data_IF_829075308643
#
_entry.id   IF_829075308643
#
_cell.length_a   1.000
_cell.length_b   1.000
_cell.length_c   1.000
_cell.angle_alpha   90.00
_cell.angle_beta   90.00
_cell.angle_gamma   90.00
#
_symmetry.space_group_name_H-M   'P 1'
#
loop_
_entity.id
_entity.type
_entity.pdbx_description
1 polymer ?
#
# COMPACT_ATOMS: atom_id res chain seq x y z
N UNK A 1 9.39 0.53 9.32
CA UNK A 1 8.02 -0.40 9.99
C UNK A 1 8.22 -1.63 11.26
N UNK A 2 8.73 -2.26 10.54
CA UNK A 2 9.45 -3.11 11.38
C UNK A 2 9.18 -3.19 13.00
N UNK A 3 10.27 -1.86 13.03
CA UNK A 3 10.62 -1.68 14.66
C UNK A 3 9.16 -0.62 15.51
N UNK A 4 8.50 -0.83 14.91
CA UNK A 4 6.79 -0.03 15.17
C UNK A 4 5.50 -0.94 15.55
N UNK A 5 5.83 -2.02 14.44
CA UNK A 5 4.60 -3.08 14.12
C UNK A 5 5.34 -4.51 15.05
N UNK A 6 4.31 -5.37 15.41
CA UNK A 6 4.55 -6.69 15.77
C UNK A 6 4.64 -7.45 14.78
N UNK A 7 3.75 -7.50 13.70
CA UNK A 7 3.64 -8.27 12.31
C UNK A 7 3.84 -7.08 11.53
N UNK A 8 4.84 -7.67 10.34
CA UNK A 8 4.96 -6.72 9.02
C UNK A 8 5.00 -7.85 7.99
N UNK A 9 3.98 -7.41 7.15
CA UNK A 9 3.65 -8.75 5.81
C UNK A 9 4.34 -7.35 4.59
N UNK A 10 5.49 -8.29 4.11
CA UNK A 10 5.60 -7.78 2.84
C UNK A 10 5.11 -8.59 1.54
N UNK A 11 4.47 -7.74 0.12
CA UNK A 11 3.88 -8.42 -0.52
C UNK A 11 4.11 -8.04 -2.07
N UNK A 12 4.97 -8.49 -2.78
CA UNK A 12 5.32 -7.69 -4.02
C UNK A 12 5.59 -8.74 -5.17
N UNK A 13 5.13 -8.45 -6.32
CA UNK A 13 5.48 -9.33 -7.56
C UNK A 13 6.72 -10.04 -7.61
N UNK A 14 7.85 -8.84 -7.58
CA UNK A 14 9.44 -9.74 -7.90
C UNK A 14 9.84 -10.26 -6.61
N UNK A 15 10.38 -11.49 -6.98
CA UNK A 15 10.72 -12.21 -5.83
C UNK A 15 12.10 -12.25 -5.70
N UNK A 16 12.69 -11.58 -6.49
CA UNK A 16 14.30 -10.88 -6.34
C UNK A 16 14.15 -9.95 -5.24
N UNK A 17 13.61 -8.76 -5.15
CA UNK A 17 13.24 -7.86 -3.85
C UNK A 17 13.00 -8.31 -2.80
N UNK A 18 12.07 -9.29 -2.67
CA UNK A 18 11.59 -10.39 -1.65
C UNK A 18 12.83 -10.80 -0.86
N UNK A 19 13.81 -11.50 -1.71
CA UNK A 19 15.04 -12.88 -1.35
C UNK A 19 15.65 -11.42 -0.44
N UNK A 20 15.81 -9.95 -1.39
CA UNK A 20 17.16 -8.78 -0.67
C UNK A 20 16.46 -8.90 0.70
N UNK A 21 15.21 -8.32 0.68
CA UNK A 21 14.44 -7.83 1.61
C UNK A 21 14.57 -8.77 2.79
N UNK A 22 14.41 -10.35 2.82
CA UNK A 22 14.53 -11.49 3.89
C UNK A 22 15.69 -11.79 4.24
N UNK A 23 16.87 -11.20 3.77
CA UNK A 23 18.03 -10.99 3.97
C UNK A 23 18.44 -9.77 4.94
N UNK A 24 17.94 -8.81 4.39
CA UNK A 24 18.07 -7.37 5.48
C UNK A 24 16.91 -7.72 6.29
N UNK A 25 16.08 -8.06 6.79
CA UNK A 25 15.53 -8.18 7.86
C UNK A 25 14.59 -9.32 8.12
N UNK A 26 15.77 -10.20 8.50
CA UNK A 26 14.82 -11.93 8.08
C UNK A 26 13.96 -12.48 9.01
N UNK A 27 13.81 -11.69 10.41
CA UNK A 27 13.19 -12.03 11.77
C UNK A 27 11.93 -11.24 11.96
N UNK A 28 11.57 -10.07 11.13
CA UNK A 28 11.06 -8.81 11.51
C UNK A 28 9.51 -8.82 10.12
N UNK A 29 10.00 -9.03 8.86
CA UNK A 29 8.81 -9.08 8.00
C UNK A 29 8.92 -10.08 6.95
N UNK A 30 7.55 -10.59 7.65
CA UNK A 30 6.99 -11.91 6.34
C UNK A 30 6.87 -11.30 5.06
N UNK A 31 7.46 -12.49 3.76
CA UNK A 31 7.63 -11.99 2.84
C UNK A 31 6.69 -13.02 1.90
N UNK A 32 6.03 -12.21 0.91
CA UNK A 32 5.09 -12.97 0.15
C UNK A 32 5.21 -12.65 -1.22
N UNK A 33 5.04 -13.30 -1.95
CA UNK A 33 5.20 -13.19 -3.54
C UNK A 33 3.55 -13.21 -4.16
N UNK A 34 3.79 -12.32 -4.53
CA UNK A 34 2.10 -11.84 -5.38
C UNK A 34 1.95 -11.23 -6.45
N UNK A 35 1.24 -11.59 -7.32
CA UNK A 35 0.81 -10.96 -8.60
C UNK A 35 -0.26 -9.69 -7.96
N UNK A 36 -0.02 -8.55 -7.67
CA UNK A 36 -0.59 -7.37 -7.24
C UNK A 36 -1.65 -7.46 -8.57
N UNK A 37 -1.51 -7.49 -9.64
CA UNK A 37 -2.30 -7.05 -10.84
C UNK A 37 -3.21 -7.71 -11.15
N UNK A 38 -3.70 -8.97 -10.14
CA UNK A 38 -4.52 -10.30 -10.57
C UNK A 38 -5.29 -9.90 -9.42
N UNK A 39 -6.80 -9.44 -9.22
CA UNK A 39 -7.96 -9.57 -8.48
C UNK A 39 -8.14 -10.81 -7.94
N UNK A 40 -8.40 -12.02 -8.47
CA UNK A 40 -8.05 -12.87 -7.86
C UNK A 40 -7.17 -14.05 -6.92
N UNK A 41 -6.23 -13.25 -7.58
CA UNK A 41 -4.63 -13.79 -6.33
C UNK A 41 -4.88 -13.18 -5.15
N UNK A 42 -5.35 -11.33 -5.25
CA UNK A 42 -4.96 -10.55 -4.54
C UNK A 42 -6.24 -10.48 -3.55
N UNK A 43 -7.62 -11.22 -3.55
CA UNK A 43 -8.47 -12.11 -3.13
C UNK A 43 -8.72 -12.67 -2.19
N UNK A 44 -7.72 -13.96 -2.88
CA UNK A 44 -7.57 -14.95 -2.19
C UNK A 44 -6.60 -14.70 -0.70
N UNK A 45 -5.46 -13.75 -1.43
CA UNK A 45 -4.51 -13.54 -0.43
C UNK A 45 -4.87 -13.10 0.78
N UNK A 46 -5.57 -11.57 0.28
CA UNK A 46 -6.80 -11.00 1.70
C UNK A 46 -7.12 -12.15 2.61
N UNK A 47 -8.48 -12.94 1.54
CA UNK A 47 -9.60 -13.37 2.57
C UNK A 47 -8.81 -14.74 3.96
N UNK A 48 -7.34 -14.80 3.31
CA UNK A 48 -6.93 -15.59 4.38
C UNK A 48 -6.36 -15.01 5.54
N UNK A 49 -6.58 -13.52 6.01
CA UNK A 49 -5.98 -12.79 6.64
C UNK A 49 -6.61 -11.53 7.37
N UNK A 50 -6.59 -11.26 8.42
CA UNK A 50 -7.50 -10.69 9.89
C UNK A 50 -6.49 -9.93 10.52
N UNK A 51 -6.84 -8.61 10.74
CA UNK A 51 -6.91 -8.06 11.52
C UNK A 51 -5.13 -6.79 11.25
N UNK A 52 -5.47 -6.54 9.76
CA UNK A 52 -4.81 -6.07 9.23
C UNK A 52 -5.06 -4.38 9.02
N UNK A 53 -4.28 -3.33 9.84
CA UNK A 53 -4.51 -2.32 10.65
C UNK A 53 -4.14 -1.26 9.75
N UNK A 54 -2.58 -1.36 9.02
CA UNK A 54 -2.41 -0.51 8.41
C UNK A 54 -1.76 -1.14 7.44
N UNK A 55 -2.10 -0.45 6.05
CA UNK A 55 -1.78 -0.20 4.94
C UNK A 55 -0.68 0.12 4.49
N UNK A 56 0.64 -0.23 3.65
CA UNK A 56 1.69 0.95 2.91
C UNK A 56 1.47 0.62 1.48
N UNK A 57 1.23 1.15 0.67
CA UNK A 57 0.92 1.31 -0.90
C UNK A 57 2.22 2.33 -1.28
N UNK A 58 2.94 1.51 -2.31
CA UNK A 58 3.95 2.38 -2.93
C UNK A 58 3.81 2.00 -4.48
N UNK A 59 2.35 2.10 -5.25
CA UNK A 59 1.80 1.40 -6.77
C UNK A 59 2.67 1.83 -7.56
N UNK A 60 2.58 1.80 -9.08
CA UNK A 60 3.18 1.93 -10.19
C UNK A 60 2.64 3.06 -10.84
N UNK A 61 3.17 3.89 -11.48
CA UNK A 61 2.26 4.87 -12.12
C UNK A 61 0.55 4.92 -12.18
N UNK A 62 0.28 3.46 -12.75
CA UNK A 62 -0.92 3.27 -13.23
C UNK A 62 -1.69 3.11 -11.87
N UNK A 63 -1.15 3.36 -10.65
CA UNK A 63 -2.23 2.83 -9.28
C UNK A 63 -2.48 1.86 -8.93
N UNK A 64 -3.75 1.92 -8.13
CA UNK A 64 -3.97 0.74 -7.90
C UNK A 64 -4.66 0.28 -8.51
N UNK A 65 -4.73 -0.99 -9.36
CA UNK A 65 -6.04 -2.11 -10.38
C UNK A 65 -6.76 -2.57 -9.58
N UNK A 66 -6.51 -3.43 -8.29
CA UNK A 66 -7.44 -4.16 -7.43
C UNK A 66 -7.94 -3.18 -6.17
N UNK A 67 -9.01 -2.11 -6.74
CA UNK A 67 -9.01 -1.40 -5.74
C UNK A 67 -10.69 -1.50 -5.00
N UNK A 68 -11.55 -1.20 -5.01
CA UNK A 68 -12.91 -1.23 -4.38
C UNK A 68 -13.24 -2.66 -3.53
N UNK A 69 -13.01 -3.86 -4.50
CA UNK A 69 -12.83 -5.46 -3.38
C UNK A 69 -12.03 -5.44 -2.70
N UNK A 70 -10.74 -5.20 -3.24
CA UNK A 70 -9.49 -4.80 -1.77
C UNK A 70 -9.59 -4.36 -0.80
N UNK A 71 -10.64 -3.04 -0.95
CA UNK A 71 -11.02 -2.23 0.26
C UNK A 71 -11.53 -2.45 1.08
N UNK A 72 -12.89 -3.34 0.34
CA UNK A 72 -14.16 -3.75 1.63
C UNK A 72 -13.62 -4.78 2.26
N UNK A 73 -12.51 -5.67 1.87
CA UNK A 73 -12.19 -6.88 2.60
C UNK A 73 -11.77 -6.90 3.80
N UNK A 74 -10.65 -5.52 4.07
CA UNK A 74 -10.03 -4.84 4.65
C UNK A 74 -10.75 -4.14 6.09
N UNK A 75 -11.41 -5.12 6.84
CA UNK A 75 -12.83 -4.69 7.88
C UNK A 75 -11.72 -3.95 8.67
N UNK A 76 -10.50 -4.36 9.33
CA UNK A 76 -9.71 -3.98 10.52
C UNK A 76 -8.99 -3.04 10.40
N UNK A 77 -9.18 -2.48 8.77
CA UNK A 77 -8.10 -1.11 8.45
C UNK A 77 -8.25 0.13 9.09
N UNK A 78 -7.55 0.46 9.58
CA UNK A 78 -7.61 1.98 10.32
C UNK A 78 -6.73 3.44 9.73
N UNK A 79 -6.00 2.42 9.34
CA UNK A 79 -4.97 3.48 8.26
C UNK A 79 -4.31 3.42 6.88
N UNK A 80 -3.86 4.26 6.31
CA UNK A 80 -3.62 3.80 4.23
C UNK A 80 -2.23 4.96 4.57
N UNK A 81 -1.20 4.52 4.62
CA UNK A 81 0.31 5.16 4.03
C UNK A 81 0.02 4.79 2.20
N UNK A 82 0.18 5.80 1.47
CA UNK A 82 0.14 6.07 0.53
C UNK A 82 1.17 6.74 -0.35
N UNK A 83 2.05 6.30 -0.77
CA UNK A 83 3.09 7.08 -1.42
C UNK A 83 2.79 6.72 -3.38
N UNK A 84 3.18 7.85 -3.69
CA UNK A 84 2.98 7.97 -5.44
C UNK A 84 3.57 9.01 -5.93
N UNK A 85 3.92 8.45 -7.14
CA UNK A 85 4.58 9.52 -8.01
C UNK A 85 3.53 10.01 -9.60
N UNK A 86 2.12 9.81 -9.14
CA UNK A 86 1.21 10.16 -10.27
C UNK A 86 -0.04 10.71 -9.66
N UNK A 87 -0.24 12.32 -9.46
CA UNK A 87 -1.18 12.85 -9.08
C UNK A 87 -2.43 12.37 -9.48
N UNK A 88 -2.65 11.68 -10.71
CA UNK A 88 -3.90 11.79 -11.21
C UNK A 88 -4.74 10.93 -11.03
N UNK A 89 -3.66 9.36 -10.93
CA UNK A 89 -4.01 8.03 -10.38
C UNK A 89 -3.98 8.18 -9.03
N UNK A 90 -3.27 8.98 -8.42
CA UNK A 90 -3.32 8.95 -6.65
C UNK A 90 -4.98 9.91 -6.58
N UNK A 91 -5.20 10.70 -7.14
CA UNK A 91 -6.82 11.16 -6.84
C UNK A 91 -8.15 9.99 -7.03
N UNK A 92 -7.89 9.23 -7.96
CA UNK A 92 -8.58 8.45 -8.78
C UNK A 92 -9.03 7.37 -6.95
N UNK A 93 -7.57 6.71 -6.61
CA UNK A 93 -7.59 5.74 -5.62
C UNK A 93 -7.66 6.45 -4.43
N UNK A 94 -7.76 7.91 -4.21
CA UNK A 94 -7.91 8.23 -2.80
C UNK A 94 -9.65 8.59 -2.76
N UNK A 95 -10.49 8.99 -4.39
CA UNK A 95 -11.55 8.83 -4.12
C UNK A 95 -12.29 7.32 -3.51
N UNK A 96 -11.81 6.07 -4.32
CA UNK A 96 -12.02 4.57 -3.83
C UNK A 96 -12.25 4.59 -2.13
N UNK A 97 -10.64 4.66 -1.18
CA UNK A 97 -10.78 5.40 0.28
C UNK A 97 -11.93 5.99 0.88
N UNK A 98 -11.98 7.38 0.44
CA UNK A 98 -13.05 8.05 1.05
C UNK A 98 -14.35 7.52 0.80
N UNK A 99 -14.38 7.03 -0.28
CA UNK A 99 -16.32 6.01 0.00
C UNK A 99 -16.12 4.85 0.78
N UNK A 100 -15.02 4.54 0.89
CA UNK A 100 -15.51 3.58 1.90
C UNK A 100 -15.34 4.36 3.67
N UNK A 101 -15.42 5.08 3.93
CA UNK A 101 -15.21 5.41 5.15
C UNK A 101 -14.04 6.04 5.97
N UNK A 102 -12.64 6.51 4.68
CA UNK A 102 -11.59 7.07 4.75
C UNK A 102 -11.77 8.38 4.98
N UNK A 103 -10.75 9.46 5.47
CA UNK A 103 -10.56 10.67 5.60
C UNK A 103 -9.19 10.89 5.14
N UNK A 104 -8.87 11.65 4.12
CA UNK A 104 -7.19 12.35 3.70
C UNK A 104 -7.01 13.11 5.28
N UNK A 105 -5.97 12.79 5.77
CA UNK A 105 -5.67 13.69 7.07
C UNK A 105 -4.21 14.64 6.99
N UNK A 106 -3.58 13.77 5.81
CA UNK A 106 -2.30 14.52 5.60
C UNK A 106 -1.74 14.52 3.77
N UNK A 107 -1.50 14.94 3.06
CA UNK A 107 -0.64 15.12 2.22
C UNK A 107 0.51 15.62 2.22
N UNK A 108 1.65 15.24 1.71
CA UNK A 108 2.72 16.14 2.13
C UNK A 108 3.74 15.60 0.37
N UNK A 109 4.13 16.78 -0.27
CA UNK A 109 4.93 16.43 -1.13
C UNK A 109 6.78 16.30 -0.64
N UNK A 110 6.89 15.43 -1.82
CA UNK A 110 8.57 14.73 -1.25
C UNK A 110 9.15 15.47 -3.04
N UNK A 111 10.18 16.34 -3.00
CA UNK A 111 11.15 16.53 -3.83
C UNK A 111 12.08 15.79 -4.07
N UNK A 112 12.16 14.54 -4.41
CA UNK A 112 13.04 13.21 -4.76
C UNK A 112 13.87 13.67 -5.78
N UNK A 113 13.57 14.42 -6.73
CA UNK A 113 14.40 14.48 -7.89
C UNK A 113 14.27 16.11 -8.82
N UNK A 114 15.03 16.68 -7.58
CA UNK A 114 15.21 17.76 -7.77
C UNK A 114 15.75 18.24 -9.27
N UNK A 115 15.27 19.50 -10.07
CA UNK A 115 15.08 19.62 -11.41
C UNK A 115 14.40 19.15 -12.47
N UNK A 116 13.50 18.40 -11.85
CA UNK A 116 12.29 17.41 -12.70
C UNK A 116 11.74 17.53 -12.76
N UNK A 117 10.14 17.37 -13.65
CA UNK A 117 9.02 17.50 -13.43
C UNK A 117 8.18 16.46 -12.44
N UNK A 118 8.94 15.48 -11.65
CA UNK A 118 8.76 14.49 -10.67
C UNK A 118 8.50 14.78 -9.66
N UNK A 119 7.63 14.92 -9.02
CA UNK A 119 6.87 15.04 -7.69
C UNK A 119 6.37 13.79 -6.56
N UNK A 120 7.00 13.18 -5.55
CA UNK A 120 6.29 11.97 -4.80
C UNK A 120 5.32 12.89 -3.66
N UNK A 121 4.49 12.06 -3.45
CA UNK A 121 3.47 12.19 -2.65
C UNK A 121 3.60 11.65 -1.54
N UNK A 122 3.36 11.59 -0.16
CA UNK A 122 3.37 10.80 0.43
C UNK A 122 2.27 11.50 1.09
N UNK A 123 1.09 10.56 1.45
CA UNK A 123 -0.69 10.67 1.95
C UNK A 123 -1.11 10.03 2.76
N UNK A 124 -1.51 10.51 3.96
CA UNK A 124 -2.03 9.41 4.85
C UNK A 124 -3.71 9.91 5.13
N UNK A 125 -4.49 8.53 4.74
CA UNK A 125 -5.97 8.29 4.82
C UNK A 125 -5.81 7.43 6.68
N UNK A 126 -7.21 7.64 7.04
CA UNK A 126 -7.66 7.34 8.39
C UNK A 126 -9.00 7.03 8.14
N UNK A 127 -9.42 5.80 8.97
CA UNK A 127 -10.76 5.27 8.96
C UNK A 127 -11.35 6.47 9.87
N UNK A 128 -12.54 7.16 9.78
CA UNK A 128 -13.13 8.25 10.22
C UNK A 128 -13.47 7.40 11.67
#
# INVERSE_FOLDING_TARGET
LAAHFATVVAVEGDQSALQQLSVLVPDRVQTHALNLFSLPAVDAWISERQGIRVLVLDPPREGLKVRVPFIKQLTDLEMVIYVTCDLATWARDCKDFLEQGFRLTRVTPLDLFPQTPHLEVLSVLTRA
#
